data_IF_296554150260
#
_entry.id   IF_296554150260
#
_cell.length_a   1.000
_cell.length_b   1.000
_cell.length_c   1.000
_cell.angle_alpha   90.00
_cell.angle_beta   90.00
_cell.angle_gamma   90.00
#
_symmetry.space_group_name_H-M   'P 1'
#
loop_
_entity.id
_entity.type
_entity.pdbx_description
1 polymer ?
#
# COMPACT_ATOMS: atom_id res chain seq x y z
N UNK A 1 -22.46 2.76 5.46
CA UNK A 1 -23.35 1.80 4.39
C UNK A 1 -23.95 0.27 4.74
N UNK A 2 -22.86 -0.67 5.20
CA UNK A 2 -22.85 -1.74 5.43
C UNK A 2 -24.33 -2.55 6.03
N UNK A 3 -24.96 -1.80 6.97
CA UNK A 3 -26.07 -2.26 7.96
C UNK A 3 -27.21 -2.50 7.30
N UNK A 4 -27.10 -1.98 6.14
CA UNK A 4 -28.81 -1.76 5.90
C UNK A 4 -29.45 -0.70 5.94
N UNK A 5 -28.52 0.24 6.53
CA UNK A 5 -29.17 1.68 6.97
C UNK A 5 -30.64 2.66 5.57
N UNK A 6 -29.54 2.28 4.94
CA UNK A 6 -30.27 2.78 3.28
C UNK A 6 -31.02 1.83 2.62
N UNK A 7 -32.40 1.38 2.96
CA UNK A 7 -32.93 0.96 1.74
C UNK A 7 -33.36 1.26 0.17
N UNK A 8 -32.13 0.34 -0.54
CA UNK A 8 -31.47 1.17 -1.86
C UNK A 8 -33.27 0.60 -3.23
N UNK A 9 -32.51 0.99 -4.05
CA UNK A 9 -33.19 0.47 -4.65
C UNK A 9 -33.45 -0.32 -5.84
N UNK A 10 -34.83 -1.47 -6.30
CA UNK A 10 -34.69 -2.73 -6.50
C UNK A 10 -34.90 -2.70 -8.19
N UNK A 11 -34.63 -2.65 -8.75
CA UNK A 11 -34.14 -3.00 -10.24
C UNK A 11 -35.79 -4.14 -10.84
N UNK A 12 -35.97 -4.84 -10.09
CA UNK A 12 -37.02 -5.84 -10.14
C UNK A 12 -37.37 -6.63 -8.54
N UNK A 13 -39.07 -7.28 -8.92
CA UNK A 13 -39.33 -7.83 -7.39
C UNK A 13 -38.72 -8.99 -6.94
N UNK A 14 -37.41 -9.22 -7.07
CA UNK A 14 -36.92 -10.60 -6.93
C UNK A 14 -34.90 -9.89 -6.96
N UNK A 15 -34.54 -8.56 -7.58
CA UNK A 15 -33.78 -8.43 -7.59
C UNK A 15 -32.85 -7.64 -6.44
N UNK A 16 -31.38 -7.58 -6.45
CA UNK A 16 -30.90 -7.42 -5.01
C UNK A 16 -31.04 -5.88 -4.95
N UNK A 17 -31.12 -4.92 -3.75
CA UNK A 17 -31.34 -4.41 -3.38
C UNK A 17 -30.04 -3.40 -3.80
N UNK A 18 -29.80 -2.53 -4.26
CA UNK A 18 -28.95 -1.21 -4.54
C UNK A 18 -28.96 -0.06 -4.12
N UNK A 19 -27.91 0.35 -2.78
CA UNK A 19 -28.59 1.29 -2.07
C UNK A 19 -27.46 2.37 -2.64
N UNK A 20 -25.93 2.06 -3.52
CA UNK A 20 -24.76 2.85 -3.93
C UNK A 20 -24.31 1.95 -5.18
N UNK A 21 -24.15 2.97 -6.20
CA UNK A 21 -23.50 3.19 -6.95
C UNK A 21 -22.17 4.08 -7.34
N UNK A 22 -21.17 3.17 -7.02
CA UNK A 22 -19.59 4.04 -7.03
C UNK A 22 -18.84 3.75 -8.71
N UNK A 23 -18.59 5.17 -9.51
CA UNK A 23 -18.18 5.29 -10.84
C UNK A 23 -16.77 5.76 -10.20
N UNK A 24 -15.85 6.17 -11.27
CA UNK A 24 -14.59 6.37 -10.71
C UNK A 24 -14.75 7.82 -10.39
N UNK A 25 -15.48 8.85 -10.98
CA UNK A 25 -15.69 10.10 -10.93
C UNK A 25 -17.40 10.40 -10.25
N UNK A 26 -17.83 10.07 -10.15
CA UNK A 26 -19.21 9.75 -9.50
C UNK A 26 -19.53 8.55 -8.63
N UNK A 27 -20.49 9.32 -7.11
CA UNK A 27 -21.26 8.48 -6.50
C UNK A 27 -22.91 8.24 -6.64
N UNK A 28 -23.85 7.66 -6.94
CA UNK A 28 -25.20 7.62 -6.95
C UNK A 28 -25.47 6.63 -5.57
N UNK A 29 -26.40 7.85 -4.78
CA UNK A 29 -27.00 7.07 -3.18
C UNK A 29 -28.38 6.66 -4.06
N UNK A 30 -28.84 5.76 -3.20
CA UNK A 30 -30.37 5.61 -3.36
C UNK A 30 -30.48 5.43 -1.80
N UNK A 31 -31.73 5.96 -1.46
CA UNK A 31 -32.49 5.64 -0.50
C UNK A 31 -33.95 6.54 -0.39
N UNK A 32 -34.72 5.71 0.59
CA UNK A 32 -36.21 6.71 0.45
C UNK A 32 -35.85 7.83 1.35
N UNK A 33 -36.58 8.70 0.65
CA UNK A 33 -37.07 9.96 0.91
C UNK A 33 -37.87 10.27 1.95
N UNK A 34 -36.93 9.81 3.45
CA UNK A 34 -37.92 9.66 4.36
C UNK A 34 -36.72 10.37 5.38
N UNK A 35 -37.06 11.04 6.70
CA UNK A 35 -36.33 11.74 7.52
C UNK A 35 -34.93 10.80 7.91
N UNK A 36 -35.19 9.36 8.04
CA UNK A 36 -34.17 8.57 8.38
C UNK A 36 -33.16 8.48 7.40
N UNK A 37 -33.74 8.46 6.05
CA UNK A 37 -32.78 8.41 5.09
C UNK A 37 -32.09 9.26 4.30
N UNK A 38 -32.49 10.62 4.37
CA UNK A 38 -31.76 11.80 5.24
C UNK A 38 -30.76 11.84 5.93
N UNK A 39 -31.53 11.17 7.05
CA UNK A 39 -30.03 11.78 8.49
C UNK A 39 -29.21 10.31 7.88
N UNK A 40 -29.03 9.35 7.22
CA UNK A 40 -28.15 8.50 7.27
C UNK A 40 -26.93 8.81 6.09
N UNK A 41 -27.73 9.41 5.16
CA UNK A 41 -26.93 10.13 3.96
C UNK A 41 -26.30 11.80 4.75
N UNK A 42 -26.69 12.04 5.60
CA UNK A 42 -25.78 13.39 6.33
C UNK A 42 -24.76 12.47 6.84
N UNK A 43 -24.98 11.16 7.32
CA UNK A 43 -24.06 10.80 8.71
C UNK A 43 -22.74 10.63 7.71
N UNK A 44 -23.00 9.85 6.45
CA UNK A 44 -22.18 9.39 5.21
C UNK A 44 -21.27 10.80 4.92
N UNK A 45 -22.44 11.54 4.67
CA UNK A 45 -21.53 12.78 3.99
C UNK A 45 -20.57 13.10 4.82
N UNK A 46 -20.63 13.57 6.23
CA UNK A 46 -19.50 14.14 7.63
C UNK A 46 -18.76 13.09 7.87
N UNK A 47 -18.99 11.60 7.46
CA UNK A 47 -18.05 10.46 7.38
C UNK A 47 -16.87 11.27 6.17
N UNK A 48 -17.04 11.14 5.09
CA UNK A 48 -16.47 11.58 4.01
C UNK A 48 -15.97 13.51 4.41
N UNK A 49 -16.46 13.90 4.64
CA UNK A 49 -16.26 15.77 5.37
C UNK A 49 -15.29 15.46 6.35
N UNK A 50 -15.16 14.32 7.36
CA UNK A 50 -14.30 14.27 8.26
C UNK A 50 -12.84 13.55 7.49
N UNK A 51 -12.87 12.78 6.19
CA UNK A 51 -11.65 12.25 5.44
C UNK A 51 -11.11 13.07 4.65
N UNK A 52 -12.14 14.13 4.01
CA UNK A 52 -11.75 15.59 2.87
C UNK A 52 -10.53 16.85 3.86
N UNK A 53 -9.32 16.41 3.88
CA UNK A 53 -8.69 17.66 4.83
C UNK A 53 -8.24 18.39 3.78
N UNK A 54 -7.64 20.04 4.29
CA UNK A 54 -6.74 20.45 3.78
C UNK A 54 -5.14 20.71 3.67
N UNK A 55 -4.52 20.76 3.13
CA UNK A 55 -3.19 20.97 3.02
C UNK A 55 -3.15 22.30 3.36
N UNK A 56 -2.09 22.93 4.34
CA UNK A 56 -1.75 23.89 4.34
C UNK A 56 -0.27 24.19 3.83
N UNK A 57 -0.83 25.19 2.27
CA UNK A 57 -0.01 26.02 1.79
C UNK A 57 0.41 27.46 2.41
N UNK A 58 -0.45 28.58 1.74
CA UNK A 58 -0.90 29.78 2.86
C UNK A 58 -1.51 30.22 3.75
N UNK A 59 -2.42 28.90 3.91
CA UNK A 59 -3.03 29.21 5.16
C UNK A 59 -4.00 30.64 4.82
N UNK A 60 -4.28 30.90 3.58
CA UNK A 60 -5.16 32.05 3.47
C UNK A 60 -6.95 31.75 3.08
N UNK A 61 -7.16 30.55 2.47
CA UNK A 61 -8.08 29.65 2.18
C UNK A 61 -8.79 29.28 3.68
N UNK A 62 -8.02 28.77 3.78
CA UNK A 62 -8.09 27.38 5.32
C UNK A 62 -8.93 28.52 6.92
N UNK A 63 -9.67 28.53 6.87
CA UNK A 63 -10.73 28.89 8.51
C UNK A 63 -9.80 27.62 9.40
N UNK A 64 -9.27 28.58 10.42
CA UNK A 64 -8.59 27.76 11.46
C UNK A 64 -10.04 26.99 12.26
N UNK A 65 -11.23 27.23 12.78
CA UNK A 65 -11.93 26.36 13.33
C UNK A 65 -13.24 25.60 12.17
N UNK A 66 -13.46 26.02 11.43
CA UNK A 66 -14.30 25.07 10.35
C UNK A 66 -13.72 24.23 9.06
N UNK A 67 -12.52 24.26 9.25
CA UNK A 67 -11.70 23.63 7.85
C UNK A 67 -11.44 22.27 8.69
N UNK A 68 -10.87 21.27 8.05
CA UNK A 68 -10.20 20.03 8.46
C UNK A 68 -8.81 20.05 8.08
N UNK A 69 -7.91 20.60 9.12
CA UNK A 69 -6.48 21.06 8.24
C UNK A 69 -5.43 20.11 9.27
N UNK A 70 -5.86 19.94 10.61
CA UNK A 70 -5.21 19.34 11.27
C UNK A 70 -5.25 17.51 11.48
N UNK A 71 -4.20 17.11 11.20
CA UNK A 71 -4.28 15.73 10.85
C UNK A 71 -4.97 14.95 12.31
N UNK A 72 -5.75 13.32 11.88
CA UNK A 72 -5.68 12.99 13.10
C UNK A 72 -6.78 13.86 14.12
N UNK A 73 -7.64 14.97 14.00
CA UNK A 73 -8.46 15.61 14.77
C UNK A 73 -9.52 15.97 14.35
N UNK A 74 -10.21 14.29 14.03
CA UNK A 74 -11.69 13.75 13.34
C UNK A 74 -12.83 14.10 14.07
N UNK A 75 -12.66 14.69 15.25
CA UNK A 75 -13.84 15.14 16.54
C UNK A 75 -13.93 16.63 17.27
N UNK A 76 -12.93 17.29 16.79
CA UNK A 76 -12.33 18.41 17.15
C UNK A 76 -12.97 19.36 16.51
N UNK A 77 -14.55 19.55 16.51
CA UNK A 77 -15.46 20.72 15.75
C UNK A 77 -14.86 21.55 16.91
N UNK A 78 -13.68 22.69 16.95
CA UNK A 78 -13.04 23.41 17.57
C UNK A 78 -14.30 24.34 17.72
N UNK A 79 -15.88 24.42 17.36
CA UNK A 79 -16.88 25.42 17.80
C UNK A 79 -17.12 25.50 19.35
N UNK A 80 -16.82 24.93 20.06
CA UNK A 80 -16.72 25.59 21.65
C UNK A 80 -16.29 26.57 22.04
N UNK A 81 -15.15 27.33 21.36
CA UNK A 81 -14.70 28.51 21.80
C UNK A 81 -15.82 29.35 21.07
N UNK A 82 -16.71 30.28 22.11
CA UNK A 82 -17.34 31.31 21.54
C UNK A 82 -16.58 32.35 21.07
N UNK A 83 -15.96 32.37 20.03
CA UNK A 83 -14.91 33.29 19.08
C UNK A 83 -16.07 33.40 18.03
N UNK A 84 -16.61 34.67 17.38
CA UNK A 84 -17.27 34.83 16.45
C UNK A 84 -15.95 34.78 15.37
N UNK A 85 -15.97 32.99 14.66
CA UNK A 85 -14.85 32.84 13.64
C UNK A 85 -14.93 32.42 12.57
N UNK A 86 -16.09 33.53 11.67
CA UNK A 86 -15.77 33.27 10.30
C UNK A 86 -14.37 33.41 9.50
N UNK A 87 -13.71 34.50 10.23
CA UNK A 87 -12.38 35.38 9.44
C UNK A 87 -11.06 34.91 9.91
N UNK A 88 -10.76 33.88 11.11
CA UNK A 88 -9.61 33.44 11.70
C UNK A 88 -9.13 32.47 10.69
N UNK A 89 -7.71 32.98 9.84
CA UNK A 89 -7.13 31.89 8.66
C UNK A 89 -6.09 31.51 9.03
N UNK A 90 -5.97 30.31 8.87
CA UNK A 90 -4.39 29.35 9.43
C UNK A 90 -3.04 30.13 9.23
N UNK A 91 -3.90 30.96 7.88
CA UNK A 91 -2.04 32.22 7.94
C UNK A 91 -1.66 33.09 8.87
N UNK A 92 -2.57 33.30 9.77
CA UNK A 92 -2.70 33.99 11.23
C UNK A 92 -1.56 33.10 11.95
N UNK A 93 -1.82 32.23 12.14
CA UNK A 93 -0.87 31.12 12.76
C UNK A 93 0.39 31.19 12.39
N UNK A 94 0.62 31.41 11.26
CA UNK A 94 2.12 31.42 10.77
C UNK A 94 2.76 33.02 10.30
N UNK A 95 4.16 32.94 10.68
CA UNK A 95 5.07 34.10 10.92
C UNK A 95 5.24 34.30 9.16
N UNK A 96 5.17 35.33 8.83
CA UNK A 96 5.24 36.11 7.59
C UNK A 96 6.68 35.98 7.04
N UNK A 97 7.40 36.49 8.26
CA UNK A 97 9.25 36.50 7.89
C UNK A 97 9.49 35.68 7.56
N UNK A 98 9.38 34.29 8.67
CA UNK A 98 10.08 33.04 8.29
C UNK A 98 9.89 31.59 8.22
N UNK A 99 7.86 31.90 7.86
CA UNK A 99 7.08 31.06 7.50
C UNK A 99 7.50 29.66 8.37
N UNK A 100 7.43 29.98 9.78
CA UNK A 100 7.37 28.45 11.09
C UNK A 100 6.15 29.40 11.48
N UNK A 101 6.02 28.19 12.40
CA UNK A 101 4.18 28.21 13.36
C UNK A 101 4.47 29.57 14.16
N UNK A 102 3.59 30.07 14.59
CA UNK A 102 3.89 31.27 15.74
C UNK A 102 3.08 30.65 16.65
N UNK A 103 4.61 29.95 17.62
CA UNK A 103 4.24 29.20 18.64
C UNK A 103 3.22 30.09 19.78
N UNK A 104 3.55 31.08 20.01
CA UNK A 104 2.73 31.68 21.27
C UNK A 104 0.92 32.07 20.85
N UNK A 105 0.60 32.37 19.34
CA UNK A 105 -0.42 32.14 19.35
C UNK A 105 -1.55 30.66 19.45
N UNK A 106 -0.39 29.69 19.16
CA UNK A 106 -1.10 28.28 18.85
C UNK A 106 -1.33 27.94 20.26
N UNK A 107 -0.76 28.29 21.21
CA UNK A 107 -0.50 27.89 22.38
C UNK A 107 -1.91 28.32 23.28
N UNK A 108 -1.57 29.45 23.02
CA UNK A 108 -3.01 30.40 23.45
C UNK A 108 -4.30 29.88 22.90
N UNK A 109 -4.36 29.48 21.87
CA UNK A 109 -5.58 29.30 21.05
C UNK A 109 -6.27 27.93 21.29
N UNK A 110 -5.30 27.16 21.08
CA UNK A 110 -5.16 25.05 21.08
C UNK A 110 -4.68 24.53 22.40
N UNK A 111 -5.83 23.51 22.33
CA UNK A 111 -5.13 22.60 23.75
C UNK A 111 -3.56 22.22 23.55
N UNK A 112 -2.79 21.98 24.49
CA UNK A 112 -1.33 21.63 24.32
C UNK A 112 -1.01 20.09 22.98
N UNK A 113 -3.18 19.50 23.62
CA UNK A 113 -2.20 17.92 22.52
C UNK A 113 -2.66 18.22 20.90
N UNK A 114 -3.34 18.96 20.74
CA UNK A 114 -4.02 19.84 19.29
C UNK A 114 -2.65 20.78 19.06
N UNK A 115 -2.07 21.60 19.63
CA UNK A 115 -0.73 22.53 19.51
C UNK A 115 0.43 21.47 19.18
N UNK A 116 0.53 20.43 19.70
CA UNK A 116 1.88 20.02 19.00
C UNK A 116 1.36 18.92 17.65
N UNK A 117 0.37 18.65 17.34
CA UNK A 117 -0.04 18.31 16.15
C UNK A 117 0.32 19.30 15.15
N UNK A 118 -0.68 20.75 15.55
CA UNK A 118 -0.48 21.39 14.45
C UNK A 118 1.39 21.67 14.32
N UNK A 119 2.04 21.86 15.22
CA UNK A 119 3.76 22.27 15.20
C UNK A 119 4.23 21.01 14.17
N UNK A 120 3.56 19.71 14.41
CA UNK A 120 4.11 18.59 13.39
C UNK A 120 3.75 18.82 12.04
N UNK A 121 2.70 19.34 11.42
CA UNK A 121 2.50 20.13 10.39
C UNK A 121 3.92 21.02 9.07
N UNK A 122 4.55 20.48 8.77
CA UNK A 122 5.69 20.77 8.12
C UNK A 122 4.62 21.93 6.43
N UNK A 123 5.84 23.26 7.03
CA UNK A 123 5.24 24.64 5.99
C UNK A 123 6.70 24.54 5.11
N UNK A 124 5.75 24.32 3.71
CA UNK A 124 7.24 24.15 2.76
C UNK A 124 7.84 25.91 2.66
N UNK A 125 9.13 26.12 1.97
CA UNK A 125 9.46 27.00 2.57
C UNK A 125 9.20 28.34 1.21
N UNK A 126 8.35 27.91 0.46
CA UNK A 126 7.91 28.82 -0.66
C UNK A 126 6.05 28.70 -0.44
N UNK A 127 5.69 30.08 -0.42
CA UNK A 127 4.43 30.01 -0.59
C UNK A 127 3.77 29.58 -2.11
N UNK A 128 2.43 28.08 -1.29
CA UNK A 128 2.18 27.65 -2.55
C UNK A 128 0.75 27.76 -2.25
N UNK A 129 -0.16 27.73 -2.81
CA UNK A 129 -1.77 27.58 -2.64
C UNK A 129 -2.46 26.38 -1.74
N UNK A 130 -3.31 26.78 -0.58
CA UNK A 130 -3.94 25.15 0.04
C UNK A 130 -4.54 24.69 -1.07
N UNK A 131 -4.71 23.24 -0.63
CA UNK A 131 -5.27 22.42 -1.60
C UNK A 131 -5.90 21.54 -0.61
N UNK A 132 -6.91 20.87 -1.48
CA UNK A 132 -7.42 19.56 -0.64
C UNK A 132 -6.74 18.42 -0.83
N UNK A 133 -6.96 17.61 0.00
CA UNK A 133 -6.25 16.13 0.61
C UNK A 133 -7.15 15.59 1.44
N UNK A 134 -6.88 14.28 0.72
CA UNK A 134 -7.84 12.83 1.44
C UNK A 134 -6.91 11.72 2.42
N UNK A 135 -7.65 11.78 3.09
CA UNK A 135 -7.14 11.21 4.77
C UNK A 135 -6.89 9.33 4.40
N UNK A 136 -7.84 9.14 3.72
CA UNK A 136 -8.00 7.59 3.63
C UNK A 136 -7.33 6.88 2.87
N UNK A 137 -6.22 7.45 1.98
CA UNK A 137 -4.99 6.85 2.37
C UNK A 137 -3.45 7.80 1.92
N UNK A 138 -2.68 6.86 2.47
CA UNK A 138 -1.13 7.93 2.51
C UNK A 138 -0.72 8.59 1.47
N UNK A 139 -1.33 8.23 0.34
CA UNK A 139 -0.91 8.96 -0.89
C UNK A 139 -1.58 9.87 -1.35
N UNK A 140 -2.25 10.91 0.04
CA UNK A 140 -3.22 11.92 0.24
C UNK A 140 -4.21 12.14 -1.15
N UNK A 141 -4.57 11.34 -2.10
CA UNK A 141 -4.92 11.04 -3.26
C UNK A 141 -6.85 10.64 -2.92
N UNK A 142 -7.68 11.13 -3.44
CA UNK A 142 -8.91 10.55 -3.67
C UNK A 142 -8.91 9.23 -4.69
N UNK A 143 -9.32 8.25 -4.61
CA UNK A 143 -9.66 7.20 -4.99
C UNK A 143 -10.90 6.47 -4.18
N UNK A 144 -11.65 5.93 -5.33
CA UNK A 144 -12.89 5.53 -5.40
C UNK A 144 -12.75 4.15 -4.00
N UNK A 145 -12.09 3.28 -4.43
CA UNK A 145 -11.31 2.46 -3.59
C UNK A 145 -10.73 2.94 -2.56
N UNK A 146 -10.50 3.96 -1.65
CA UNK A 146 -9.79 3.93 -0.70
C UNK A 146 -11.44 5.03 -0.10
N UNK A 147 -12.64 5.20 -0.94
CA UNK A 147 -13.55 5.66 -0.03
C UNK A 147 -14.42 4.50 0.49
N UNK A 148 -14.39 3.37 -0.85
CA UNK A 148 -15.13 2.28 -0.31
C UNK A 148 -14.85 1.42 0.78
N UNK A 149 -12.84 1.62 1.00
CA UNK A 149 -12.78 1.01 2.17
C UNK A 149 -13.05 1.84 3.30
N UNK A 150 -13.51 3.25 3.43
CA UNK A 150 -13.83 3.90 4.62
C UNK A 150 -15.73 3.28 4.85
N UNK A 151 -16.37 3.25 3.99
CA UNK A 151 -17.27 2.84 3.75
C UNK A 151 -17.75 1.51 4.55
N UNK A 152 -16.92 0.72 4.09
CA UNK A 152 -17.09 -0.99 4.89
C UNK A 152 -16.68 -1.07 5.96
N UNK A 153 -17.64 -1.47 6.74
CA UNK A 153 -17.58 -1.72 8.20
C UNK A 153 -16.60 -3.13 8.66
N UNK A 154 -16.19 -3.88 7.84
CA UNK A 154 -14.86 -4.94 7.55
C UNK A 154 -14.26 -4.56 6.51
N UNK A 155 -12.63 -4.29 6.66
CA UNK A 155 -11.95 -4.52 5.76
C UNK A 155 -12.38 -5.74 4.96
N UNK A 156 -12.04 -5.02 3.87
CA UNK A 156 -12.04 -6.97 2.84
C UNK A 156 -10.61 -7.59 3.21
N UNK A 157 -9.97 -6.82 3.99
CA UNK A 157 -8.38 -7.77 4.21
C UNK A 157 -8.58 -7.87 5.99
N UNK A 158 -9.86 -7.57 6.51
CA UNK A 158 -10.13 -8.31 7.75
C UNK A 158 -9.58 -9.60 8.06
N UNK A 159 -10.16 -10.38 6.57
CA UNK A 159 -10.17 -12.15 6.72
C UNK A 159 -8.77 -11.90 5.99
N UNK A 160 -8.03 -11.20 5.69
CA UNK A 160 -6.86 -11.41 5.49
C UNK A 160 -5.91 -11.04 6.45
N UNK A 161 -6.47 -10.07 7.55
CA UNK A 161 -5.81 -9.92 8.97
C UNK A 161 -5.53 -11.47 9.70
N UNK A 162 -6.44 -12.39 9.65
CA UNK A 162 -5.76 -13.45 10.04
C UNK A 162 -4.47 -14.04 9.70
N UNK A 163 -3.59 -14.00 10.88
CA UNK A 163 -2.20 -14.37 10.26
C UNK A 163 -2.10 -15.46 9.36
N UNK A 164 -2.75 -16.56 9.10
CA UNK A 164 -2.68 -17.45 8.41
C UNK A 164 -2.36 -17.04 6.90
N UNK A 165 -3.22 -15.82 6.76
CA UNK A 165 -3.98 -15.54 5.37
C UNK A 165 -2.83 -14.34 5.12
N UNK A 166 -1.96 -13.90 5.41
CA UNK A 166 -0.98 -12.57 5.32
C UNK A 166 0.47 -13.50 5.24
N UNK A 167 0.44 -15.09 5.96
CA UNK A 167 1.51 -15.90 5.43
C UNK A 167 1.60 -16.38 4.14
N UNK A 168 -0.18 -17.16 3.82
CA UNK A 168 -0.21 -17.74 2.53
C UNK A 168 0.24 -17.15 1.76
N UNK A 169 -0.30 -15.48 1.68
CA UNK A 169 -0.04 -15.15 0.32
C UNK A 169 1.40 -14.56 0.07
N UNK A 170 1.99 -13.96 1.20
CA UNK A 170 3.15 -13.66 1.27
C UNK A 170 4.25 -15.23 0.26
N UNK A 171 4.09 -16.03 0.91
CA UNK A 171 4.15 -17.15 0.33
C UNK A 171 3.47 -17.64 -0.94
N UNK A 172 2.48 -17.60 -1.55
CA UNK A 172 1.62 -17.72 -2.58
C UNK A 172 2.98 -16.69 -3.56
N UNK A 173 2.82 -15.57 -3.43
CA UNK A 173 3.18 -14.81 -4.46
C UNK A 173 5.02 -14.93 -4.63
N UNK A 174 5.75 -15.54 -3.54
CA UNK A 174 7.05 -16.06 -3.73
C UNK A 174 7.08 -17.65 -4.31
N UNK A 175 5.88 -18.20 -4.57
CA UNK A 175 6.53 -19.44 -5.28
C UNK A 175 7.19 -18.84 -7.03
N UNK A 176 7.74 -20.19 -6.80
CA UNK A 176 8.20 -20.28 -8.86
C UNK A 176 6.58 -20.87 -9.31
N UNK A 177 5.73 -20.01 -9.85
CA UNK A 177 4.44 -20.59 -11.08
C UNK A 177 3.98 -18.82 -11.70
N UNK A 178 3.53 -19.10 -13.01
CA UNK A 178 3.44 -18.02 -13.68
C UNK A 178 2.01 -17.57 -13.06
N UNK A 179 1.71 -16.17 -13.02
CA UNK A 179 0.85 -15.62 -12.26
C UNK A 179 -0.72 -15.85 -12.56
N UNK A 180 -0.69 -16.44 -13.67
CA UNK A 180 -2.00 -17.13 -14.15
C UNK A 180 -2.37 -18.33 -12.55
N UNK A 181 -1.50 -19.05 -12.02
CA UNK A 181 -2.02 -19.83 -11.41
C UNK A 181 -1.86 -19.02 -10.01
N UNK A 182 -1.09 -18.11 -10.09
CA UNK A 182 -1.52 -17.42 -8.38
C UNK A 182 -2.48 -17.24 -8.53
N UNK A 183 -2.86 -16.14 -9.44
CA UNK A 183 -4.56 -15.19 -9.30
C UNK A 183 -5.47 -16.28 -9.19
N UNK A 184 -5.56 -17.47 -10.08
CA UNK A 184 -6.71 -18.73 -9.72
C UNK A 184 -6.22 -19.16 -8.33
N UNK A 185 -5.15 -19.13 -7.61
CA UNK A 185 -5.31 -19.69 -6.28
C UNK A 185 -6.08 -18.52 -5.43
N UNK A 186 -5.56 -17.55 -5.88
CA UNK A 186 -6.29 -16.20 -4.79
C UNK A 186 -7.65 -15.94 -5.15
N UNK A 187 -8.46 -16.48 -6.43
CA UNK A 187 -9.89 -16.09 -6.44
C UNK A 187 -10.45 -17.82 -5.73
N UNK A 188 -9.61 -18.62 -5.58
CA UNK A 188 -9.80 -19.84 -4.87
C UNK A 188 -9.79 -19.77 -2.99
N UNK A 189 -9.07 -19.11 -2.66
CA UNK A 189 -8.95 -18.85 -1.16
C UNK A 189 -10.12 -17.80 -1.41
N UNK A 190 -10.65 -17.09 -2.08
CA UNK A 190 -12.33 -16.10 -1.63
C UNK A 190 -13.20 -16.89 -2.04
N UNK A 191 -13.04 -17.98 -2.54
CA UNK A 191 -14.46 -18.48 -3.22
C UNK A 191 -14.64 -17.54 -4.42
N UNK A 192 -14.07 -17.56 -5.63
CA UNK A 192 -14.64 -15.88 -6.52
C UNK A 192 -14.34 -16.71 -7.41
N UNK A 193 -14.34 -18.43 -7.84
CA UNK A 193 -14.58 -19.09 -8.81
C UNK A 193 -16.02 -18.94 -9.34
N UNK A 194 -16.58 -18.93 -10.45
CA UNK A 194 -18.11 -19.46 -11.07
C UNK A 194 -18.31 -20.84 -11.42
N UNK A 195 -18.22 -21.70 -10.00
CA UNK A 195 -18.67 -22.39 -9.77
C UNK A 195 -20.58 -22.72 -9.92
N UNK A 196 -21.07 -23.81 -9.99
CA UNK A 196 -22.20 -23.72 -10.15
C UNK A 196 -23.48 -22.91 -8.77
N UNK A 197 -22.43 -23.70 -7.61
CA UNK A 197 -23.36 -23.37 -6.34
C UNK A 197 -22.87 -21.75 -6.27
N UNK A 198 -21.96 -20.88 -6.60
CA UNK A 198 -21.43 -19.37 -6.56
C UNK A 198 -22.67 -18.90 -7.60
N UNK A 199 -22.46 -19.34 -8.90
CA UNK A 199 -23.38 -18.84 -10.22
C UNK A 199 -24.83 -18.79 -9.58
N UNK A 200 -25.38 -19.84 -8.69
CA UNK A 200 -26.63 -20.16 -8.54
C UNK A 200 -26.86 -19.20 -7.39
N UNK A 201 -26.11 -18.54 -6.33
CA UNK A 201 -26.09 -18.02 -5.13
C UNK A 201 -26.59 -16.47 -6.28
N UNK A 202 -25.63 -16.43 -6.71
CA UNK A 202 -25.55 -15.25 -7.76
C UNK A 202 -26.92 -14.60 -8.62
N UNK A 203 -28.29 -16.25 -8.70
CA UNK A 203 -28.74 -16.21 -9.59
C UNK A 203 -28.84 -16.08 -10.79
N UNK A 204 -27.62 -16.70 -11.70
CA UNK A 204 -27.16 -16.65 -12.94
C UNK A 204 -27.03 -17.81 -13.48
N UNK A 205 -27.67 -19.17 -12.57
CA UNK A 205 -28.23 -20.50 -12.82
C UNK A 205 -29.17 -20.73 -11.96
N UNK A 206 -29.90 -21.93 -12.76
CA UNK A 206 -30.98 -22.57 -12.09
C UNK A 206 -30.32 -24.08 -11.48
N UNK A 207 -29.28 -24.43 -11.95
CA UNK A 207 -28.43 -25.78 -11.88
C UNK A 207 -27.74 -25.85 -11.36
N UNK A 208 -27.31 -26.09 -10.12
CA UNK A 208 -26.30 -26.48 -9.23
C UNK A 208 -25.55 -27.68 -9.33
N UNK A 209 -25.66 -28.22 -10.42
CA UNK A 209 -24.80 -29.78 -10.71
C UNK A 209 -23.94 -29.85 -11.33
N UNK A 210 -22.68 -30.45 -10.63
CA UNK A 210 -21.30 -30.28 -11.17
C UNK A 210 -21.21 -30.89 -12.75
N UNK A 211 -20.62 -30.02 -13.52
CA UNK A 211 -21.05 -30.07 -15.27
C UNK A 211 -19.95 -31.79 -15.28
N UNK A 212 -18.65 -31.85 -14.63
CA UNK A 212 -18.16 -32.53 -14.38
C UNK A 212 -18.60 -34.76 -14.15
N UNK A 213 -19.19 -34.52 -12.99
CA UNK A 213 -19.44 -36.19 -12.66
C UNK A 213 -21.01 -36.17 -12.75
N UNK A 214 -22.12 -35.38 -12.63
CA UNK A 214 -23.27 -35.00 -12.40
C UNK A 214 -23.70 -35.35 -10.93
N UNK A 215 -22.86 -35.86 -10.08
CA UNK A 215 -22.98 -36.32 -8.87
C UNK A 215 -23.51 -35.78 -7.93
N UNK A 216 -23.85 -34.33 -8.21
CA UNK A 216 -24.16 -33.21 -6.67
C UNK A 216 -23.76 -31.69 -7.07
N UNK A 217 -23.91 -31.02 -5.88
CA UNK A 217 -23.87 -29.84 -6.43
C UNK A 217 -22.59 -29.58 -6.30
N UNK A 218 -22.07 -28.47 -7.46
CA UNK A 218 -20.64 -27.90 -7.39
C UNK A 218 -20.01 -26.97 -6.43
N UNK A 219 -19.52 -27.27 -5.44
CA UNK A 219 -18.91 -26.74 -4.38
C UNK A 219 -17.30 -26.92 -4.39
N UNK A 220 -16.83 -25.73 -3.60
CA UNK A 220 -15.29 -25.93 -4.16
C UNK A 220 -14.66 -27.29 -3.37
N UNK A 221 -15.20 -27.76 -2.44
CA UNK A 221 -15.02 -28.97 -1.81
C UNK A 221 -15.15 -30.31 -2.93
N UNK A 222 -16.35 -29.81 -4.00
CA UNK A 222 -16.64 -30.84 -4.72
C UNK A 222 -16.23 -31.04 -6.17
N UNK A 223 -15.82 -29.81 -6.41
CA UNK A 223 -14.62 -29.42 -7.77
C UNK A 223 -13.22 -29.64 -7.39
N UNK A 224 -12.75 -29.70 -6.35
CA UNK A 224 -11.29 -29.92 -5.75
C UNK A 224 -10.76 -31.13 -5.23
N UNK A 225 -12.08 -31.85 -4.47
CA UNK A 225 -11.43 -32.92 -3.68
C UNK A 225 -12.59 -34.24 -3.90
N UNK A 226 -14.08 -33.84 -3.87
CA UNK A 226 -14.97 -35.15 -3.91
C UNK A 226 -15.22 -35.61 -5.35
N UNK A 227 -15.05 -34.46 -6.61
CA UNK A 227 -15.55 -35.41 -7.91
C UNK A 227 -14.21 -36.20 -8.14
N UNK A 228 -15.43 -37.17 -8.91
CA UNK A 228 -14.43 -38.30 -9.37
C UNK A 228 -13.41 -38.12 -10.10
N UNK A 229 -13.81 -37.38 -10.81
CA UNK A 229 -12.36 -36.81 -11.80
C UNK A 229 -11.70 -36.11 -11.10
N UNK A 230 -11.37 -35.11 -9.92
CA UNK A 230 -10.88 -34.48 -9.08
C UNK A 230 -10.17 -35.92 -8.82
N UNK A 231 -10.90 -36.58 -7.68
CA UNK A 231 -9.68 -38.11 -6.96
C UNK A 231 -9.06 -38.16 -7.78
N UNK A 232 -9.52 -38.61 -9.31
CA UNK A 232 -8.30 -39.66 -10.08
C UNK A 232 -7.40 -38.79 -10.84
N UNK A 233 -7.65 -37.57 -10.80
CA UNK A 233 -6.76 -36.38 -10.96
C UNK A 233 -5.60 -36.73 -9.38
N UNK A 234 -6.12 -36.65 -8.31
CA UNK A 234 -4.98 -36.88 -7.16
C UNK A 234 -4.38 -37.88 -6.97
N UNK A 235 -5.11 -39.08 -7.26
CA UNK A 235 -4.31 -40.24 -7.54
C UNK A 235 -3.22 -40.69 -8.15
N UNK A 236 -3.40 -40.22 -9.19
CA UNK A 236 -2.14 -39.98 -10.23
C UNK A 236 -1.41 -38.89 -10.59
N UNK A 237 -1.28 -38.28 -9.51
CA UNK A 237 -0.09 -36.89 -8.92
C UNK A 237 0.43 -37.75 -8.36
N UNK A 238 0.02 -39.37 -7.26
CA UNK A 238 0.72 -39.26 -6.20
C UNK A 238 0.39 -38.65 -4.93
N UNK A 239 -0.01 -37.99 -4.80
CA UNK A 239 -0.62 -36.67 -3.72
C UNK A 239 -1.65 -36.93 -3.02
N UNK A 240 -2.46 -38.12 -2.60
CA UNK A 240 -2.99 -39.10 -2.18
C UNK A 240 -3.09 -38.64 -0.54
N UNK A 241 -2.30 -38.52 0.04
CA UNK A 241 -1.95 -37.98 1.53
C UNK A 241 -2.63 -36.56 1.57
N UNK A 242 -2.60 -35.89 0.67
CA UNK A 242 -3.18 -34.23 0.46
C UNK A 242 -4.66 -34.12 0.99
N UNK A 243 -5.33 -35.64 0.16
CA UNK A 243 -7.24 -35.82 0.29
C UNK A 243 -7.56 -36.36 1.87
N UNK A 244 -6.08 -36.61 2.74
CA UNK A 244 -6.50 -37.24 3.74
C UNK A 244 -6.98 -36.36 5.04
N UNK A 245 -6.80 -35.44 5.11
CA UNK A 245 -7.74 -34.09 5.55
C UNK A 245 -9.16 -33.72 5.39
N UNK A 246 -9.92 -34.35 5.55
CA UNK A 246 -11.17 -34.55 5.14
C UNK A 246 -12.18 -33.46 6.79
N UNK A 247 -11.58 -33.18 7.96
CA UNK A 247 -11.99 -32.93 8.56
C UNK A 247 -12.03 -31.15 8.35
N UNK A 248 -10.80 -30.83 7.42
CA UNK A 248 -10.65 -29.25 7.35
C UNK A 248 -11.90 -28.40 6.21
N UNK A 249 -12.17 -27.46 6.33
CA UNK A 249 -12.52 -26.62 5.44
C UNK A 249 -11.42 -26.33 4.55
N UNK A 250 -12.67 -26.19 2.84
CA UNK A 250 -11.72 -25.90 2.26
C UNK A 250 -10.66 -25.19 2.15
N UNK A 251 -10.59 -23.61 2.63
CA UNK A 251 -9.65 -22.85 2.85
C UNK A 251 -8.86 -23.39 3.84
N UNK A 252 -8.90 -24.11 4.77
CA UNK A 252 -7.85 -24.53 5.65
C UNK A 252 -6.89 -25.39 4.92
N UNK A 253 -7.73 -26.53 4.63
CA UNK A 253 -6.47 -27.36 3.44
C UNK A 253 -6.13 -26.29 2.52
N UNK A 254 -6.86 -25.46 1.84
CA UNK A 254 -5.93 -24.90 0.93
C UNK A 254 -4.42 -24.22 1.68
N UNK A 255 -4.83 -23.57 3.24
CA UNK A 255 -3.71 -22.92 3.77
C UNK A 255 -2.85 -23.97 4.04
N UNK A 256 -2.98 -25.29 5.15
CA UNK A 256 -2.35 -26.02 5.74
C UNK A 256 -1.27 -26.81 4.70
N UNK A 257 -1.90 -27.31 3.65
CA UNK A 257 -0.80 -27.48 2.25
C UNK A 257 0.41 -26.73 1.84
N UNK A 258 0.28 -25.37 2.43
CA UNK A 258 1.42 -24.60 2.12
C UNK A 258 1.63 -24.63 3.38
N UNK A 259 1.78 -24.52 3.98
CA UNK A 259 1.86 -24.67 5.49
C UNK A 259 3.29 -25.87 6.05
N UNK A 260 2.67 -27.19 5.72
CA UNK A 260 3.37 -28.52 5.69
C UNK A 260 4.27 -29.02 5.32
N UNK A 261 4.37 -28.68 3.26
CA UNK A 261 4.39 -29.10 2.45
C UNK A 261 6.22 -28.34 2.18
N UNK A 262 7.01 -28.71 1.32
CA UNK A 262 7.96 -28.82 0.80
C UNK A 262 8.00 -27.26 -0.69
N UNK A 263 8.33 -26.34 -1.08
CA UNK A 263 7.99 -25.90 -2.13
C UNK A 263 7.42 -26.28 -3.43
N UNK A 264 7.94 -27.30 -3.74
CA UNK A 264 8.31 -28.47 -4.92
C UNK A 264 6.38 -29.51 -5.14
N UNK A 265 6.36 -29.42 -3.25
CA UNK A 265 4.76 -29.98 -3.18
C UNK A 265 3.79 -28.95 -3.74
N UNK A 266 4.15 -27.84 -3.29
CA UNK A 266 3.20 -26.44 -3.48
C UNK A 266 2.75 -26.19 -4.54
N UNK A 267 3.61 -26.23 -5.31
CA UNK A 267 3.48 -25.73 -6.74
C UNK A 267 3.06 -26.76 -7.49
N UNK A 268 3.44 -28.42 -7.58
CA UNK A 268 2.41 -29.13 -8.17
C UNK A 268 0.78 -29.40 -7.35
N UNK A 269 0.80 -28.86 -6.12
CA UNK A 269 -0.85 -28.81 -5.47
C UNK A 269 -1.62 -27.39 -6.74
N UNK A 270 -1.04 -26.47 -6.43
CA UNK A 270 -2.00 -24.87 -7.20
C UNK A 270 -1.92 -25.18 -8.58
N UNK A 271 -0.82 -25.80 -9.38
CA UNK A 271 -0.55 -26.11 -10.55
C UNK A 271 -1.99 -27.33 -11.30
N UNK A 272 -2.11 -28.22 -10.21
CA UNK A 272 -2.83 -28.94 -10.17
C UNK A 272 -4.86 -28.37 -10.00
N UNK A 273 -4.73 -27.18 -9.11
CA UNK A 273 -6.10 -26.93 -8.53
C UNK A 273 -6.51 -25.89 -9.86
N UNK A 274 -5.19 -25.01 -10.40
CA UNK A 274 -5.65 -24.46 -11.63
C UNK A 274 -5.78 -25.62 -12.96
N UNK A 275 -5.12 -26.76 -13.23
CA UNK A 275 -5.39 -27.21 -14.23
C UNK A 275 -6.68 -28.11 -14.13
N UNK A 276 -7.13 -28.76 -12.60
CA UNK A 276 -8.58 -28.65 -13.15
C UNK A 276 -9.70 -27.88 -13.02
N UNK A 277 -9.37 -26.54 -12.71
CA UNK A 277 -10.30 -25.64 -13.15
C UNK A 277 -10.24 -25.43 -14.31
N UNK A 278 -9.43 -25.19 -14.96
CA UNK A 278 -9.56 -24.96 -16.70
C UNK A 278 -10.15 -26.00 -17.26
N UNK A 279 -9.97 -27.45 -16.99
CA UNK A 279 -10.39 -28.40 -17.48
C UNK A 279 -11.87 -28.61 -17.41
N UNK A 280 -12.07 -28.15 -16.00
CA UNK A 280 -13.66 -28.37 -15.90
C UNK A 280 -14.22 -26.80 -16.94
N UNK A 281 -13.59 -25.82 -16.65
CA UNK A 281 -14.20 -24.56 -18.10
C UNK A 281 -13.95 -25.35 -19.59
N UNK A 282 -13.23 -25.78 -19.79
CA UNK A 282 -13.13 -26.44 -21.41
C UNK A 282 -14.47 -27.24 -21.15
N UNK A 283 -14.73 -27.91 -20.56
CA UNK A 283 -16.11 -28.83 -20.53
C UNK A 283 -17.20 -28.28 -20.46
N UNK A 284 -17.10 -26.94 -20.23
CA UNK A 284 -18.26 -25.99 -20.31
C UNK A 284 -18.44 -25.31 -21.97
N UNK A 285 -17.53 -24.82 -22.46
CA UNK A 285 -17.14 -24.35 -22.96
C UNK A 285 -16.93 -24.82 -24.16
N UNK A 286 -15.57 -25.59 -24.38
CA UNK A 286 -15.37 -26.16 -25.30
C UNK A 286 -16.03 -27.75 -25.44
N UNK A 287 -16.78 -28.13 -24.92
CA UNK A 287 -17.39 -30.06 -25.10
C UNK A 287 -15.87 -30.87 -24.61
N UNK A 288 -15.16 -30.32 -24.38
CA UNK A 288 -14.20 -31.50 -23.84
C UNK A 288 -13.82 -31.97 -22.84
N UNK A 289 -13.53 -33.80 -22.79
CA UNK A 289 -13.70 -34.25 -21.72
C UNK A 289 -12.24 -34.64 -21.60
N UNK A 290 -11.58 -34.77 -20.48
CA UNK A 290 -10.73 -35.47 -20.45
C UNK A 290 -10.47 -35.91 -18.69
N UNK A 291 -9.88 -37.44 -19.26
CA UNK A 291 -9.61 -37.95 -17.86
C UNK A 291 -8.95 -37.35 -16.75
N UNK A 292 -9.06 -37.80 -15.37
CA UNK A 292 -7.78 -37.74 -14.48
C UNK A 292 -6.64 -37.76 -14.70
N UNK A 293 -6.21 -38.81 -15.46
CA UNK A 293 -4.76 -39.46 -15.56
C UNK A 293 -4.35 -38.21 -16.96
N UNK A 294 -4.86 -37.67 -17.53
CA UNK A 294 -4.62 -36.88 -18.64
C UNK A 294 -4.88 -35.34 -18.65
N UNK A 295 -5.23 -35.04 -17.28
CA UNK A 295 -4.83 -34.25 -16.76
C UNK A 295 -3.62 -33.90 -15.60
N UNK A 296 -3.52 -34.98 -14.99
CA UNK A 296 -2.22 -35.25 -14.02
C UNK A 296 -1.29 -34.92 -14.69
N UNK A 297 -0.78 -35.85 -16.01
CA UNK A 297 0.02 -36.05 -17.38
C UNK A 297 0.11 -34.24 -17.71
N UNK A 298 -0.92 -33.91 -17.86
CA UNK A 298 -0.92 -32.68 -18.51
C UNK A 298 0.41 -31.71 -17.03
N UNK A 299 -0.42 -31.52 -15.88
CA UNK A 299 0.02 -31.07 -14.54
C UNK A 299 1.79 -31.12 -14.84
N UNK A 300 2.01 -32.79 -14.85
CA UNK A 300 3.37 -32.92 -14.70
C UNK A 300 4.36 -32.33 -16.05
N UNK A 301 4.13 -32.15 -17.22
CA UNK A 301 4.32 -31.94 -18.27
C UNK A 301 4.82 -30.18 -17.96
N UNK A 302 3.46 -29.74 -17.92
CA UNK A 302 3.29 -28.60 -17.65
C UNK A 302 4.58 -27.58 -16.81
N UNK A 303 4.36 -28.31 -15.48
CA UNK A 303 5.49 -28.10 -14.28
C UNK A 303 7.17 -28.29 -14.94
N UNK A 304 7.13 -29.44 -15.76
CA UNK A 304 8.73 -29.92 -16.09
C UNK A 304 9.09 -29.17 -16.95
N UNK A 305 8.12 -28.12 -18.36
CA UNK A 305 8.12 -27.27 -18.63
C UNK A 305 8.93 -26.22 -18.46
N UNK A 306 7.81 -25.31 -17.06
CA UNK A 306 8.42 -24.60 -16.34
C UNK A 306 9.91 -24.39 -15.78
N UNK A 307 10.64 -25.62 -15.19
CA UNK A 307 11.42 -26.48 -14.88
C UNK A 307 13.19 -26.01 -15.63
N UNK A 308 13.00 -26.31 -16.93
CA UNK A 308 13.65 -26.71 -18.16
C UNK A 308 13.58 -25.54 -18.66
N UNK A 309 12.42 -24.21 -18.89
CA UNK A 309 12.69 -22.82 -19.13
C UNK A 309 13.60 -21.63 -18.42
N UNK A 310 13.44 -22.51 -17.11
CA UNK A 310 15.00 -21.45 -16.39
C UNK A 310 15.87 -21.44 -16.36
N UNK A 311 16.52 -23.25 -16.83
CA UNK A 311 18.27 -23.18 -17.44
C UNK A 311 18.25 -22.39 -18.86
N UNK A 312 17.23 -21.78 -19.26
CA UNK A 312 17.81 -21.28 -20.51
C UNK A 312 18.04 -19.46 -19.78
N UNK A 313 17.75 -19.06 -18.50
CA UNK A 313 18.12 -17.84 -18.12
C UNK A 313 19.43 -17.89 -16.74
N UNK A 314 20.46 -18.07 -17.69
CA UNK A 314 21.28 -17.44 -16.77
C UNK A 314 21.60 -17.32 -15.35
N UNK A 315 22.03 -18.19 -14.40
CA UNK A 315 22.77 -17.54 -13.37
C UNK A 315 23.57 -16.35 -13.66
N UNK A 316 23.10 -15.31 -13.62
CA UNK A 316 24.31 -14.53 -13.09
C UNK A 316 24.26 -14.23 -11.14
N UNK A 317 25.71 -14.79 -10.73
CA UNK A 317 25.73 -14.76 -9.84
C UNK A 317 25.56 -13.35 -9.05
N UNK A 318 25.46 -13.56 -8.08
CA UNK A 318 24.89 -11.82 -6.96
C UNK A 318 26.50 -11.69 -6.82
N UNK A 319 27.36 -10.95 -7.82
CA UNK A 319 28.47 -10.34 -7.00
C UNK A 319 28.06 -9.34 -6.25
N UNK A 320 28.43 -9.11 -4.64
CA UNK A 320 28.26 -7.86 -4.05
C UNK A 320 29.09 -6.82 -4.85
N UNK A 321 28.33 -5.96 -5.16
CA UNK A 321 28.32 -4.75 -6.22
C UNK A 321 29.10 -3.86 -4.82
N UNK A 322 30.49 -3.53 -5.35
CA UNK A 322 31.30 -2.90 -4.44
C UNK A 322 30.70 -1.50 -4.44
N UNK A 323 30.92 -0.37 -3.66
CA UNK A 323 30.47 1.00 -4.39
C UNK A 323 30.82 1.19 -5.29
N UNK A 324 30.09 2.09 -6.28
CA UNK A 324 30.73 2.33 -7.93
C UNK A 324 29.84 3.76 -7.97
N UNK A 325 30.93 4.50 -8.34
CA UNK A 325 30.59 5.94 -8.63
C UNK A 325 30.22 5.91 -10.53
N UNK A 326 28.96 6.66 -10.73
CA UNK A 326 28.96 6.73 -11.79
C UNK A 326 29.94 7.70 -13.09
N UNK A 327 30.25 7.31 -13.69
CA UNK A 327 31.47 7.86 -14.83
C UNK A 327 30.72 9.37 -15.30
N UNK A 328 31.84 10.23 -14.89
CA UNK A 328 31.84 11.54 -15.53
C UNK A 328 30.36 11.70 -14.92
N UNK A 329 30.38 12.20 -13.08
CA UNK A 329 29.74 13.06 -11.80
C UNK A 329 31.32 13.60 -11.14
N UNK A 330 30.26 14.32 -10.52
CA UNK A 330 31.27 15.23 -9.42
C UNK A 330 31.09 14.83 -8.48
N UNK A 331 30.17 14.59 -7.67
CA UNK A 331 30.04 14.88 -6.37
C UNK A 331 28.61 13.52 -6.37
N UNK A 332 28.70 12.49 -5.27
CA UNK A 332 27.72 11.69 -4.60
C UNK A 332 26.94 11.73 -3.41
N UNK A 333 25.88 11.83 -3.04
CA UNK A 333 25.19 12.10 -1.56
C UNK A 333 24.28 10.90 -1.20
N UNK A 334 24.76 10.66 -0.56
CA UNK A 334 23.81 9.49 0.80
C UNK A 334 22.99 10.04 1.79
N UNK A 335 21.76 10.30 2.16
CA UNK A 335 21.30 10.18 2.74
C UNK A 335 20.31 8.98 3.74
N UNK A 336 20.41 9.17 4.90
CA UNK A 336 20.08 8.10 6.03
C UNK A 336 19.19 8.86 6.95
N UNK A 337 18.26 8.12 7.48
CA UNK A 337 17.14 8.29 8.36
C UNK A 337 16.96 7.38 9.61
N UNK A 338 17.04 7.54 10.73
CA UNK A 338 17.12 6.88 11.74
C UNK A 338 15.43 7.84 12.68
N UNK A 339 14.31 6.74 12.70
CA UNK A 339 13.63 7.17 13.55
C UNK A 339 12.96 6.86 15.01
N UNK A 340 12.46 7.28 15.57
CA UNK A 340 12.03 6.65 16.93
C UNK A 340 10.43 7.49 17.47
N UNK A 341 9.71 6.28 17.21
CA UNK A 341 8.02 5.97 17.20
C UNK A 341 7.74 6.89 18.47
N UNK A 342 8.25 6.25 19.63
CA UNK A 342 7.68 6.41 20.71
C UNK A 342 7.75 8.20 20.95
N UNK A 343 9.08 8.62 20.83
CA UNK A 343 9.72 10.46 21.00
C UNK A 343 9.20 10.83 19.87
N UNK A 344 8.62 10.31 19.04
CA UNK A 344 8.36 11.25 17.34
C UNK A 344 9.39 11.89 16.81
N UNK A 345 10.83 10.83 17.37
CA UNK A 345 12.03 12.10 16.98
C UNK A 345 12.29 11.23 15.49
N UNK A 346 13.16 11.99 14.80
CA UNK A 346 14.19 11.42 13.67
C UNK A 346 15.97 11.88 13.77
N UNK A 347 16.64 11.14 12.98
CA UNK A 347 17.70 11.70 12.64
C UNK A 347 18.24 11.98 11.44
N UNK A 348 18.67 12.70 10.70
CA UNK A 348 19.12 12.63 9.23
C UNK A 348 20.99 12.63 9.30
N UNK A 349 21.08 11.62 8.54
CA UNK A 349 22.43 11.29 8.65
C UNK A 349 22.99 11.49 6.87
N UNK A 350 23.68 12.36 6.59
CA UNK A 350 24.25 12.76 5.21
C UNK A 350 25.71 12.28 4.80
N UNK A 351 26.14 12.10 3.68
CA UNK A 351 27.63 11.97 3.68
C UNK A 351 27.74 12.48 1.90
N UNK A 352 28.12 13.21 1.68
CA UNK A 352 29.32 13.56 0.72
C UNK A 352 30.04 13.50 0.05
N UNK A 353 30.33 12.74 -0.94
CA UNK A 353 31.48 11.84 -1.45
C UNK A 353 31.70 13.09 -2.84
N UNK A 354 33.45 12.66 -3.02
CA UNK A 354 33.91 12.87 -4.52
C UNK A 354 33.83 11.78 -5.82
N UNK A 355 33.98 11.91 -6.76
CA UNK A 355 34.42 10.66 -7.75
C UNK A 355 35.49 9.68 -7.23
N UNK A 356 36.44 10.09 -6.54
CA UNK A 356 37.17 8.52 -5.84
C UNK A 356 36.87 8.19 -4.38
N UNK A 357 35.24 8.45 -3.87
CA UNK A 357 34.89 8.05 -2.83
C UNK A 357 35.43 8.78 -1.50
N UNK A 358 36.45 9.72 -1.74
CA UNK A 358 36.74 10.43 -0.72
C UNK A 358 35.32 11.45 0.30
N UNK A 359 35.11 11.49 1.08
CA UNK A 359 33.72 11.82 2.19
C UNK A 359 34.70 13.71 2.05
N UNK A 360 33.32 14.52 1.31
CA UNK A 360 34.21 15.99 0.97
C UNK A 360 33.12 16.93 2.53
N UNK A 361 31.64 16.08 3.05
CA UNK A 361 31.55 16.53 4.10
C UNK A 361 30.36 15.58 4.40
N UNK A 362 30.23 15.55 5.80
CA UNK A 362 29.47 14.50 6.77
C UNK A 362 28.45 15.96 7.58
N UNK A 363 27.24 15.21 7.49
CA UNK A 363 26.42 15.90 8.50
C UNK A 363 25.21 15.27 9.26
N UNK A 364 24.82 15.47 10.20
CA UNK A 364 24.01 14.92 11.22
C UNK A 364 23.00 15.75 11.79
N UNK A 365 21.41 15.80 11.96
CA UNK A 365 20.48 15.99 12.61
C UNK A 365 19.47 15.80 13.32
N UNK A 366 19.44 16.31 14.11
CA UNK A 366 18.30 15.27 15.03
C UNK A 366 17.14 16.32 15.02
N UNK A 367 15.97 15.90 14.55
CA UNK A 367 14.69 16.86 14.30
C UNK A 367 13.34 16.10 15.34
N UNK A 368 12.87 17.07 15.84
CA UNK A 368 12.09 16.68 16.56
C UNK A 368 10.26 16.56 15.88
N UNK A 369 9.07 15.88 16.75
CA UNK A 369 7.89 16.28 16.14
C UNK A 369 7.77 15.78 14.43
N UNK A 370 8.70 14.69 14.14
CA UNK A 370 8.47 13.92 13.13
C UNK A 370 7.24 12.67 12.84
N UNK A 371 6.18 12.66 12.32
CA UNK A 371 5.02 12.11 12.29
C UNK A 371 5.66 10.63 11.94
N UNK A 372 6.41 9.88 11.27
CA UNK A 372 6.64 8.71 10.66
C UNK A 372 8.02 8.57 10.12
N UNK A 373 8.29 7.23 9.84
CA UNK A 373 9.62 6.69 9.65
C UNK A 373 10.05 7.33 7.83
N UNK A 374 8.74 7.58 7.52
CA UNK A 374 8.32 7.57 5.72
C UNK A 374 8.81 9.50 6.16
N UNK A 375 8.25 10.20 6.93
CA UNK A 375 8.35 12.01 7.07
C UNK A 375 9.91 12.23 7.64
N UNK A 376 10.56 11.06 7.90
CA UNK A 376 12.04 11.61 8.58
C UNK A 376 13.06 11.06 7.31
N UNK A 377 12.64 10.64 6.47
CA UNK A 377 13.12 10.22 5.04
C UNK A 377 13.02 11.11 4.17
N UNK A 378 12.20 11.61 3.98
CA UNK A 378 11.34 12.76 2.95
C UNK A 378 12.24 13.89 3.50
N UNK A 379 12.56 13.87 4.86
CA UNK A 379 13.21 15.00 5.65
C UNK A 379 14.72 15.10 5.65
N UNK A 380 15.29 14.24 5.42
CA UNK A 380 16.46 13.61 5.06
C UNK A 380 16.94 13.90 4.30
N UNK A 381 16.41 13.95 2.55
CA UNK A 381 16.50 14.03 1.13
C UNK A 381 15.87 15.47 1.01
N UNK A 382 15.44 15.85 1.93
CA UNK A 382 15.23 17.22 1.34
C UNK A 382 16.74 18.05 1.95
N UNK A 383 16.87 17.87 3.27
CA UNK A 383 18.37 18.10 3.91
C UNK A 383 19.61 18.27 2.88
N UNK A 384 19.30 16.58 2.11
CA UNK A 384 20.29 16.25 1.18
C UNK A 384 20.93 17.33 0.19
N UNK A 385 19.09 17.87 -0.31
CA UNK A 385 18.95 18.21 -1.38
C UNK A 385 19.36 20.18 -1.03
N UNK A 386 19.45 20.65 0.06
CA UNK A 386 19.46 22.14 0.34
C UNK A 386 20.86 21.77 0.98
N UNK A 387 21.59 20.57 1.23
CA UNK A 387 23.11 20.93 1.19
C UNK A 387 23.78 20.80 -0.03
N UNK A 388 23.10 20.42 -1.38
CA UNK A 388 23.72 20.01 -3.15
C UNK A 388 23.85 21.52 -3.30
N UNK A 389 22.17 22.41 -2.96
CA UNK A 389 22.07 23.78 -3.60
C UNK A 389 22.95 24.70 -3.14
N UNK A 390 23.91 24.43 -1.49
CA UNK A 390 24.50 25.69 -1.19
C UNK A 390 25.67 24.80 -1.86
N UNK A 391 26.53 23.97 -2.09
CA UNK A 391 27.47 23.58 -2.42
C UNK A 391 27.89 24.08 -3.86
N UNK A 392 26.81 24.88 -4.81
CA UNK A 392 27.09 25.38 -6.11
C UNK A 392 27.77 24.65 -7.33
N UNK A 393 27.50 24.00 -8.01
CA UNK A 393 27.00 23.68 -9.44
C UNK A 393 27.80 22.63 -9.88
N UNK A 394 28.04 21.50 -8.93
CA UNK A 394 28.76 20.09 -9.41
C UNK A 394 27.47 19.21 -9.89
N UNK A 395 27.49 18.26 -10.92
CA UNK A 395 26.32 17.65 -11.41
C UNK A 395 26.69 16.52 -10.25
N UNK A 396 25.94 16.13 -9.79
CA UNK A 396 25.56 15.80 -8.31
C UNK A 396 24.58 14.61 -8.25
N UNK A 397 24.53 13.85 -8.00
CA UNK A 397 23.62 12.86 -7.74
C UNK A 397 23.04 12.51 -5.88
N UNK A 398 21.88 12.56 -5.71
CA UNK A 398 21.55 12.25 -4.21
C UNK A 398 20.78 10.30 -4.46
N UNK A 399 21.55 10.07 -3.32
CA UNK A 399 20.71 8.35 -3.73
C UNK A 399 20.36 8.48 -1.87
N UNK A 400 19.48 7.33 -1.84
CA UNK A 400 18.71 6.94 -0.68
C UNK A 400 18.19 5.48 -1.02
N UNK A 401 17.29 5.00 0.30
CA UNK A 401 16.78 3.72 0.39
C UNK A 401 15.30 3.81 -0.14
N UNK A 402 14.73 4.88 -0.13
CA UNK A 402 13.09 4.75 -0.54
C UNK A 402 13.12 5.18 -2.00
N UNK A 403 12.74 4.33 -2.27
CA UNK A 403 12.19 4.16 -4.54
C UNK A 403 10.57 4.75 -4.13
N UNK A 404 10.18 5.05 -3.33
CA UNK A 404 9.05 5.98 -3.11
C UNK A 404 9.12 7.45 -3.05
N UNK A 405 9.68 7.44 -1.70
CA UNK A 405 10.88 9.08 -2.02
C UNK A 405 11.64 9.62 -2.91
N UNK A 406 12.11 8.59 -3.81
CA UNK A 406 12.86 9.15 -4.80
C UNK A 406 11.88 9.11 -6.43
N UNK A 407 10.89 8.49 -6.23
CA UNK A 407 9.90 8.15 -7.61
C UNK A 407 9.18 9.74 -7.49
N UNK A 408 8.33 9.95 -6.02
CA UNK A 408 8.04 11.58 -5.44
C UNK A 408 8.88 12.69 -6.03
N UNK A 409 10.35 12.90 -5.70
CA UNK A 409 11.36 13.58 -6.12
C UNK A 409 11.33 13.79 -7.68
N UNK A 410 10.67 12.88 -8.28
CA UNK A 410 10.90 12.73 -9.52
C UNK A 410 10.09 13.28 -10.59
N UNK A 411 8.55 12.84 -9.56
CA UNK A 411 7.24 13.03 -10.42
C UNK A 411 7.35 14.97 -10.83
N UNK A 412 6.67 14.96 -11.60
CA UNK A 412 5.70 15.96 -12.23
C UNK A 412 4.85 16.68 -11.34
N UNK A 413 3.69 17.54 -10.79
CA UNK A 413 3.60 17.47 -9.84
C UNK A 413 2.92 17.64 -8.49
N UNK A 414 2.13 17.97 -7.77
CA UNK A 414 2.08 18.55 -5.70
C UNK A 414 1.80 17.02 -5.66
N UNK A 415 2.69 16.65 -4.74
CA UNK A 415 2.09 15.55 -3.78
C UNK A 415 1.69 15.54 -2.26
N UNK A 416 0.27 15.51 -3.05
CA UNK A 416 -0.83 14.86 -1.81
C UNK A 416 -0.44 14.63 -0.31
N UNK A 417 0.41 13.60 -1.14
CA UNK A 417 0.59 12.94 0.81
C UNK A 417 1.44 13.42 2.04
N UNK A 418 0.97 13.07 3.28
CA UNK A 418 1.69 13.44 4.38
C UNK A 418 3.11 14.27 4.36
N UNK A 419 4.01 13.58 2.88
CA UNK A 419 5.42 14.12 2.73
C UNK A 419 4.82 15.13 1.85
N UNK A 420 4.27 15.64 1.34
CA UNK A 420 3.91 16.70 0.16
C UNK A 420 4.78 17.86 0.15
N UNK A 421 5.03 18.26 1.49
CA UNK A 421 5.79 19.83 1.69
C UNK A 421 6.81 19.33 1.51
N UNK A 422 7.51 18.56 2.30
CA UNK A 422 9.06 18.38 2.00
C UNK A 422 9.59 18.12 0.22
N UNK A 423 8.85 17.11 -0.47
CA UNK A 423 9.04 16.81 -2.29
C UNK A 423 9.00 17.96 -2.25
N UNK A 424 7.36 19.17 -2.17
CA UNK A 424 7.53 20.05 -3.17
C UNK A 424 8.90 20.92 -2.53
N UNK A 425 9.21 21.30 -1.44
CA UNK A 425 10.60 21.98 -1.52
C UNK A 425 11.88 21.66 -2.39
N UNK A 426 11.37 19.91 -2.67
CA UNK A 426 12.96 19.40 -3.24
C UNK A 426 12.51 19.67 -4.46
N UNK A 427 11.61 19.53 -4.96
CA UNK A 427 11.27 19.68 -6.33
C UNK A 427 11.59 21.33 -7.12
N UNK A 428 11.16 21.66 -6.09
CA UNK A 428 11.29 24.06 -6.16
C UNK A 428 12.99 23.75 -6.34
N UNK A 429 13.78 23.47 -4.87
CA UNK A 429 15.21 23.02 -4.95
C UNK A 429 15.95 22.79 -6.30
N UNK A 430 15.07 21.49 -7.34
CA UNK A 430 15.47 20.61 -8.03
C UNK A 430 15.70 21.51 -9.39
N UNK A 431 14.53 22.32 -9.27
CA UNK A 431 14.37 23.37 -10.57
C UNK A 431 14.83 24.67 -10.83
N UNK A 432 15.74 24.78 -9.45
CA UNK A 432 17.35 26.04 -9.72
C UNK A 432 18.28 25.46 -9.96
N UNK A 433 18.32 23.74 -10.11
CA UNK A 433 19.62 23.40 -10.39
C UNK A 433 19.65 22.29 -11.65
N UNK A 434 20.35 22.60 -12.96
CA UNK A 434 19.96 21.35 -13.80
C UNK A 434 20.90 20.19 -13.60
N UNK A 435 21.35 20.47 -12.64
CA UNK A 435 22.64 19.22 -12.31
C UNK A 435 22.63 18.37 -11.31
N UNK A 436 21.08 18.63 -10.77
CA UNK A 436 20.91 17.66 -9.70
C UNK A 436 19.75 16.24 -10.13
N UNK A 437 20.55 15.05 -9.86
CA UNK A 437 19.52 13.64 -10.31
C UNK A 437 19.18 12.93 -8.61
N UNK A 438 18.17 12.28 -8.81
CA UNK A 438 17.77 11.45 -7.97
C UNK A 438 17.71 9.87 -8.07
N UNK A 439 18.24 9.06 -7.31
CA UNK A 439 18.57 7.63 -7.56
C UNK A 439 18.05 7.21 -6.54
N UNK A 440 17.87 5.98 -6.25
CA UNK A 440 17.19 4.65 -5.54
C UNK A 440 18.66 3.84 -5.40
N UNK A 441 18.69 3.61 -4.30
CA UNK A 441 19.83 2.75 -3.68
C UNK A 441 19.65 1.33 -4.56
N UNK A 442 20.21 0.31 -4.73
CA UNK A 442 20.38 -0.90 -5.36
C UNK A 442 20.23 -1.70 -4.38
N UNK A 443 21.21 -1.27 -3.49
CA UNK A 443 21.85 -2.69 -1.98
C UNK A 443 21.03 -2.33 -1.17
N UNK A 444 19.86 -2.60 -0.70
CA UNK A 444 19.28 -2.77 0.29
C UNK A 444 20.19 -3.10 2.19
N UNK A 445 21.27 -3.02 2.24
CA UNK A 445 22.45 -3.90 2.95
C UNK A 445 22.93 -2.15 3.32
N UNK A 446 22.92 -1.85 4.52
CA UNK A 446 23.68 -0.66 5.08
C UNK A 446 24.95 -0.79 4.63
N UNK A 447 25.58 0.46 4.42
CA UNK A 447 27.31 0.64 3.45
C UNK A 447 27.83 -0.01 4.93
N UNK A 448 28.25 -0.99 4.98
CA UNK A 448 28.31 -1.95 6.18
C UNK A 448 29.45 -2.20 6.00
N UNK A 449 30.41 -1.85 4.87
CA UNK A 449 31.95 -1.93 4.52
C UNK A 449 32.81 -1.37 3.80
N UNK A 450 33.29 -0.06 4.31
CA UNK A 450 34.09 0.60 3.85
C UNK A 450 34.50 1.76 4.66
N UNK A 451 33.86 2.51 5.63
CA UNK A 451 34.24 3.62 6.46
C UNK A 451 33.64 3.76 8.18
N UNK A 452 34.48 4.37 8.52
CA UNK A 452 34.47 4.31 10.25
C UNK A 452 33.37 5.79 10.45
N UNK A 453 32.97 6.55 9.74
CA UNK A 453 31.77 7.45 9.71
C UNK A 453 31.00 7.07 9.53
N UNK A 454 30.50 5.73 9.42
CA UNK A 454 29.06 5.17 9.31
C UNK A 454 28.64 4.40 10.83
N UNK A 455 29.84 3.69 11.57
CA UNK A 455 30.37 3.55 12.69
C UNK A 455 29.73 4.80 13.97
N UNK A 456 30.32 5.98 13.63
CA UNK A 456 30.58 7.24 14.36
C UNK A 456 28.68 7.89 14.47
N UNK A 457 28.54 7.99 12.98
CA UNK A 457 27.01 8.11 12.81
C UNK A 457 25.85 7.26 13.70
N UNK A 458 25.90 6.06 13.72
CA UNK A 458 25.30 4.95 13.82
C UNK A 458 25.58 5.37 15.81
N UNK A 459 26.81 5.01 16.45
CA UNK A 459 26.93 5.38 17.35
C UNK A 459 26.23 7.19 18.12
N UNK A 460 26.79 8.31 17.23
CA UNK A 460 26.32 9.40 17.83
C UNK A 460 24.43 9.40 17.81
N UNK A 461 23.99 8.42 16.85
CA UNK A 461 22.18 7.98 16.72
C UNK A 461 21.70 7.25 17.65
N UNK A 462 22.55 6.27 18.59
CA UNK A 462 22.07 4.94 19.77
C UNK A 462 22.67 6.10 20.92
N UNK A 463 23.30 6.82 20.57
CA UNK A 463 24.02 7.66 22.01
C UNK A 463 22.54 9.18 21.98
N UNK A 464 21.65 9.16 21.01
CA UNK A 464 20.73 10.17 20.84
C UNK A 464 19.08 8.89 21.38
N UNK A 465 19.47 7.90 21.46
CA UNK A 465 18.12 6.84 21.62
C UNK A 465 17.17 6.92 20.36
N UNK A 466 17.52 6.90 19.60
CA UNK A 466 17.35 6.45 18.23
C UNK A 466 17.45 5.51 17.38
N UNK A 467 16.70 4.41 17.18
CA UNK A 467 16.89 3.13 16.81
C UNK A 467 16.59 2.98 14.90
N UNK A 468 17.56 2.07 14.23
CA UNK A 468 18.06 2.25 13.54
C UNK A 468 16.13 0.56 12.55
N UNK A 469 15.77 1.96 11.26
CA UNK A 469 14.36 0.39 10.78
C UNK A 469 15.07 0.32 9.95
#
# INVERSE_FOLDING_TARGET
MGEGLLQGAKASRRGPEISHLLFADDCILFGEATNRGAWVLKEILKEYESCSGQSVGTGKSISVFNDVWIPDSSNFRLSSVGINSGDYKVAELINNYNRKWNRERIVNTFPKEVAEKIFGIPLVREPHDDFQVWSGEPSGEYSVRSAYKLLQLFDPRAYALHTDYRNFYKKLWLLDLPTKIKITTWKTSWNYLPIRVNMLARKLTNNSTCPRCGGGAESMDHLFRECPVSIAVWSALSTLNVLQESNLDFVQWLTTVFALHPPSHCRLFYCALWAIWGDRNARIHNKTNRSGQEIASFVHSYLKELNDGEKSISRTSKEVKKWTHLPGQAVKINFYRAFDEHNQQSASGIVVRNSEGLVLLSYTKIHHRVSSAFSAEALASRKATMIVINMQGKKTIIEGDSLSITKKCKAKGYDKSHVGAYIHDIQQLKSRSNNLRFTASVVKEPIESDNAISEEMKDLMEMAGVIFI
#
